data_IF_141623921504
#
_entry.id   IF_141623921504
#
_cell.length_a   1.000
_cell.length_b   1.000
_cell.length_c   1.000
_cell.angle_alpha   90.00
_cell.angle_beta   90.00
_cell.angle_gamma   90.00
#
_symmetry.space_group_name_H-M   'P 1'
#
loop_
_entity.id
_entity.type
_entity.pdbx_description
1 polymer ?
#
# COMPACT_ATOMS: atom_id res chain seq x y z
N UNK A 1 54.86 -9.77 -71.47
CA UNK A 1 55.92 -10.38 -70.78
C UNK A 1 56.55 -9.46 -69.62
N UNK A 2 56.28 -9.69 -68.54
CA UNK A 2 57.16 -9.24 -67.22
C UNK A 2 57.29 -7.54 -67.15
N UNK A 3 56.68 -6.61 -65.98
CA UNK A 3 57.31 -6.84 -64.76
C UNK A 3 58.00 -4.83 -64.97
N UNK A 4 57.08 -4.34 -63.76
CA UNK A 4 57.60 -4.20 -62.52
C UNK A 4 56.96 -3.53 -61.03
N UNK A 5 56.68 -3.84 -60.63
CA UNK A 5 55.89 -3.03 -59.31
C UNK A 5 56.67 -2.92 -58.03
N UNK A 6 57.27 -2.20 -57.42
CA UNK A 6 58.21 -1.91 -55.77
C UNK A 6 57.53 -2.27 -54.75
N UNK A 7 58.08 -2.64 -54.01
CA UNK A 7 57.31 -3.48 -52.71
C UNK A 7 57.83 -2.20 -51.63
N UNK A 8 56.88 -2.17 -50.78
CA UNK A 8 56.66 -2.01 -49.12
C UNK A 8 58.16 -1.53 -48.24
N UNK A 9 57.36 -0.53 -47.17
CA UNK A 9 57.50 -0.55 -45.99
C UNK A 9 56.86 0.84 -45.47
N UNK A 10 55.88 0.54 -44.37
CA UNK A 10 54.98 1.09 -43.24
C UNK A 10 55.76 0.40 -42.17
N UNK A 11 55.99 1.93 -41.34
CA UNK A 11 56.12 1.54 -39.96
C UNK A 11 55.05 1.85 -38.95
N UNK A 12 55.99 0.76 -37.85
CA UNK A 12 55.45 0.32 -36.85
C UNK A 12 54.88 1.35 -35.88
N UNK A 13 53.44 1.89 -35.09
CA UNK A 13 53.57 2.77 -34.21
C UNK A 13 52.14 2.21 -32.69
N UNK A 14 52.57 1.82 -31.82
CA UNK A 14 52.01 1.53 -31.15
C UNK A 14 50.54 2.33 -30.38
N UNK A 15 49.63 1.83 -30.35
CA UNK A 15 48.34 2.22 -29.85
C UNK A 15 48.53 2.56 -28.10
N UNK A 16 48.14 3.99 -27.80
CA UNK A 16 47.62 3.88 -26.49
C UNK A 16 47.01 5.66 -26.50
N UNK A 17 45.56 5.36 -25.88
CA UNK A 17 44.85 6.81 -25.47
C UNK A 17 43.79 7.35 -26.47
N UNK A 18 42.74 6.71 -27.01
CA UNK A 18 41.84 7.79 -26.75
C UNK A 18 40.56 7.43 -26.80
N UNK A 19 39.86 6.74 -26.26
CA UNK A 19 38.60 6.04 -26.39
C UNK A 19 38.06 5.83 -24.85
N UNK A 20 37.68 6.96 -23.81
CA UNK A 20 37.16 7.45 -22.69
C UNK A 20 36.21 8.17 -23.24
N UNK A 21 36.25 9.25 -23.55
CA UNK A 21 35.33 10.52 -23.48
C UNK A 21 34.22 10.25 -24.30
N UNK A 22 34.03 9.39 -25.47
CA UNK A 22 32.76 9.76 -26.37
C UNK A 22 31.53 8.74 -26.13
N UNK A 23 31.18 8.08 -25.21
CA UNK A 23 30.75 6.80 -24.67
C UNK A 23 29.48 7.53 -23.22
N UNK A 24 30.28 8.57 -22.64
CA UNK A 24 29.47 9.47 -22.00
C UNK A 24 28.66 9.92 -22.30
N UNK A 25 28.19 10.24 -23.34
CA UNK A 25 27.36 11.89 -23.92
C UNK A 25 25.63 10.92 -24.05
N UNK A 26 25.89 9.74 -24.48
CA UNK A 26 24.46 9.56 -24.45
C UNK A 26 23.66 8.54 -23.94
N UNK A 27 23.44 9.21 -22.66
CA UNK A 27 22.98 8.57 -21.12
C UNK A 27 22.02 9.70 -20.58
N UNK A 28 22.34 10.53 -21.36
CA UNK A 28 21.64 12.03 -20.27
C UNK A 28 20.02 12.62 -20.73
N UNK A 29 19.09 11.71 -19.87
CA UNK A 29 18.28 12.17 -19.43
C UNK A 29 16.74 11.89 -20.11
N UNK A 30 16.58 10.75 -21.01
CA UNK A 30 15.30 10.15 -20.92
C UNK A 30 14.65 10.07 -19.54
N UNK A 31 14.47 11.18 -19.01
CA UNK A 31 13.82 10.92 -17.37
C UNK A 31 12.94 11.89 -17.48
N UNK A 32 12.02 12.27 -18.41
CA UNK A 32 10.56 13.22 -17.49
C UNK A 32 9.17 12.31 -18.08
N UNK A 33 9.09 11.52 -17.75
CA UNK A 33 7.55 10.69 -18.40
C UNK A 33 7.27 9.59 -17.14
N UNK A 34 7.65 10.24 -15.94
CA UNK A 34 7.37 9.34 -14.81
C UNK A 34 6.13 10.57 -14.34
N UNK A 35 5.35 10.91 -15.02
CA UNK A 35 3.62 11.14 -14.46
C UNK A 35 3.06 9.86 -15.39
N UNK A 36 3.30 8.76 -15.54
CA UNK A 36 2.02 8.07 -15.46
C UNK A 36 1.71 8.19 -13.67
N UNK A 37 0.46 8.88 -13.24
CA UNK A 37 -0.48 8.56 -12.77
C UNK A 37 -0.81 7.43 -13.00
N UNK A 38 -0.49 5.96 -12.65
CA UNK A 38 -1.15 4.85 -12.84
C UNK A 38 -1.82 4.90 -10.77
N UNK A 39 -2.58 6.30 -11.37
CA UNK A 39 -3.79 6.43 -10.30
C UNK A 39 -4.51 5.99 -10.58
N UNK A 40 -4.52 5.18 -11.19
CA UNK A 40 -6.03 3.91 -11.45
C UNK A 40 -6.83 4.25 -10.37
N UNK A 41 -8.34 5.07 -10.41
CA UNK A 41 -8.67 5.22 -9.14
C UNK A 41 -9.46 3.70 -8.89
N UNK A 42 -9.47 2.84 -9.38
CA UNK A 42 -9.82 1.03 -9.61
C UNK A 42 -8.79 0.53 -8.16
N UNK A 43 -8.22 1.12 -7.64
CA UNK A 43 -7.16 0.53 -6.78
C UNK A 43 -6.86 1.32 -5.46
N UNK A 44 -7.76 2.33 -5.48
CA UNK A 44 -8.49 3.29 -4.19
C UNK A 44 -9.91 1.87 -3.37
N UNK A 45 -8.70 1.37 -2.20
CA UNK A 45 -9.64 0.46 -1.61
C UNK A 45 -10.72 1.12 -0.82
N UNK A 46 -12.27 1.26 -1.57
CA UNK A 46 -13.11 1.93 -0.86
C UNK A 46 -13.17 1.92 0.36
N UNK A 47 -13.07 1.09 1.15
CA UNK A 47 -13.28 0.94 2.27
C UNK A 47 -12.45 1.06 3.56
N UNK A 48 -10.98 1.62 2.45
CA UNK A 48 -9.85 2.63 3.62
C UNK A 48 -10.20 3.92 3.77
N UNK A 49 -9.85 4.45 4.76
CA UNK A 49 -10.25 5.49 5.46
C UNK A 49 -10.49 6.33 7.15
N UNK A 50 -10.69 7.57 7.11
CA UNK A 50 -11.38 7.84 8.46
C UNK A 50 -12.59 7.53 9.03
N UNK A 51 -12.90 6.47 9.41
CA UNK A 51 -14.42 6.73 10.73
C UNK A 51 -14.34 8.08 11.33
N UNK A 52 -15.49 8.66 11.74
CA UNK A 52 -15.63 9.04 13.06
C UNK A 52 -16.93 8.71 13.08
N UNK A 53 -16.80 8.53 14.86
CA UNK A 53 -18.01 8.27 15.59
C UNK A 53 -17.74 7.94 17.03
N UNK A 54 -18.96 7.37 17.41
CA UNK A 54 -18.63 6.79 18.81
C UNK A 54 -17.47 5.43 19.16
N UNK A 55 -16.84 4.85 19.97
CA UNK A 55 -15.60 4.13 19.78
C UNK A 55 -15.45 3.98 21.34
N UNK A 56 -15.69 2.25 21.39
CA UNK A 56 -15.21 2.08 22.97
C UNK A 56 -14.47 0.64 23.04
N UNK A 57 -13.70 0.45 24.20
CA UNK A 57 -12.77 -0.24 24.22
C UNK A 57 -13.04 -0.76 25.96
N UNK A 58 -12.85 -2.63 26.43
CA UNK A 58 -13.14 -2.63 27.41
C UNK A 58 -12.31 -4.20 27.87
N UNK A 59 -11.46 -4.11 28.69
CA UNK A 59 -10.58 -5.49 28.58
C UNK A 59 -10.40 -6.32 30.12
N UNK A 60 -11.98 -5.81 30.81
CA UNK A 60 -11.96 -6.26 32.00
C UNK A 60 -11.81 -5.50 33.26
N UNK A 61 -10.52 -4.60 33.04
CA UNK A 61 -10.29 -3.79 34.11
C UNK A 61 -10.33 -2.58 33.83
N UNK A 62 -10.05 -1.72 32.65
CA UNK A 62 -10.21 -0.57 31.95
C UNK A 62 -11.20 -0.36 31.03
N UNK A 63 -12.25 0.38 31.00
CA UNK A 63 -12.85 0.93 29.78
C UNK A 63 -12.95 2.48 29.49
N UNK A 64 -12.62 2.65 28.14
CA UNK A 64 -12.61 3.82 27.43
C UNK A 64 -13.86 4.19 26.54
N UNK A 65 -14.13 5.00 26.12
CA UNK A 65 -15.51 5.40 25.76
C UNK A 65 -15.34 6.78 25.03
N UNK A 66 -15.77 7.21 23.89
CA UNK A 66 -15.64 8.54 23.34
C UNK A 66 -16.93 8.29 22.26
N UNK A 67 -17.43 9.48 22.26
CA UNK A 67 -18.73 9.65 21.38
C UNK A 67 -17.87 10.05 19.91
N UNK A 68 -16.89 10.83 20.06
CA UNK A 68 -16.12 11.66 18.77
C UNK A 68 -14.35 10.99 18.73
N UNK A 69 -14.96 9.68 18.60
CA UNK A 69 -13.34 9.42 18.74
C UNK A 69 -13.64 9.25 16.88
N UNK A 70 -12.25 8.05 16.37
CA UNK A 70 -12.24 7.69 14.85
C UNK A 70 -11.72 6.86 14.75
N UNK A 71 -11.88 5.67 13.99
CA UNK A 71 -11.05 4.32 13.17
C UNK A 71 -10.30 4.73 12.07
N UNK A 72 -9.20 4.85 11.78
CA UNK A 72 -8.32 5.00 10.70
C UNK A 72 -8.09 3.35 10.06
N UNK A 73 -9.04 3.15 9.03
CA UNK A 73 -8.95 1.79 8.66
C UNK A 73 -8.18 1.80 7.38
N UNK A 74 -7.39 0.50 7.02
CA UNK A 74 -5.95 0.28 6.25
C UNK A 74 -6.27 -0.77 5.65
N UNK A 75 -5.68 -1.11 4.68
CA UNK A 75 -6.09 -2.60 4.03
C UNK A 75 -4.61 -2.81 3.48
N UNK A 76 -4.08 -4.67 4.20
CA UNK A 76 -2.89 -5.01 4.35
C UNK A 76 -2.32 -5.42 2.56
N UNK A 77 -1.06 -5.11 1.92
CA UNK A 77 -1.59 -5.61 0.19
C UNK A 77 -1.44 -6.58 -0.41
N UNK A 78 -1.74 -7.50 0.77
CA UNK A 78 -2.24 -9.08 -0.17
C UNK A 78 -3.67 -9.52 0.06
N UNK A 79 -4.97 -8.63 0.19
CA UNK A 79 -5.82 -8.08 -0.54
C UNK A 79 -7.40 -8.34 0.37
N UNK A 80 -7.13 -8.57 1.31
CA UNK A 80 -8.47 -9.24 2.16
C UNK A 80 -8.56 -9.43 3.64
N UNK A 81 -6.99 -8.64 4.58
CA UNK A 81 -6.65 -8.31 5.27
C UNK A 81 -7.08 -6.47 5.49
N UNK A 82 -7.30 -6.10 6.78
CA UNK A 82 -7.34 -4.81 7.11
C UNK A 82 -7.18 -4.53 8.62
N UNK A 83 -6.59 -3.43 8.85
CA UNK A 83 -6.15 -3.06 10.11
C UNK A 83 -6.79 -1.75 10.59
N UNK A 84 -7.22 -1.67 11.73
CA UNK A 84 -8.40 -0.87 12.59
C UNK A 84 -7.41 -0.20 13.30
N UNK A 85 -6.86 1.37 13.18
CA UNK A 85 -5.93 2.07 14.21
C UNK A 85 -7.07 2.86 15.26
N UNK A 86 -7.58 2.83 16.49
CA UNK A 86 -8.27 3.79 17.15
C UNK A 86 -7.57 4.80 17.44
N UNK A 87 -8.29 6.12 18.02
CA UNK A 87 -8.31 7.27 18.51
C UNK A 87 -8.16 6.81 20.73
N UNK A 88 -8.18 8.08 20.90
CA UNK A 88 -7.91 8.11 22.07
C UNK A 88 -7.07 6.75 23.05
N UNK A 89 -6.29 6.34 22.73
CA UNK A 89 -5.33 5.20 23.29
C UNK A 89 -5.99 4.24 23.14
N UNK A 90 -7.21 3.87 22.90
CA UNK A 90 -7.24 2.07 22.49
C UNK A 90 -6.53 1.57 21.05
N UNK A 91 -6.32 0.26 21.76
CA UNK A 91 -5.11 -0.74 21.07
C UNK A 91 -6.24 -1.10 19.62
N UNK A 92 -5.42 -1.05 18.64
CA UNK A 92 -5.59 -1.25 17.22
C UNK A 92 -5.99 -2.91 16.98
N UNK A 93 -6.67 -3.11 15.98
CA UNK A 93 -6.83 -3.99 15.93
C UNK A 93 -6.47 -4.46 14.24
N UNK A 94 -5.64 -5.52 14.23
CA UNK A 94 -4.17 -5.58 13.18
C UNK A 94 -4.55 -7.22 11.93
N UNK A 95 -4.76 -7.54 10.73
CA UNK A 95 -4.29 -8.30 9.96
C UNK A 95 -6.17 -8.96 9.93
N UNK A 96 -7.10 -8.42 10.41
CA UNK A 96 -8.83 -8.83 10.30
C UNK A 96 -9.20 -9.24 8.85
N UNK A 97 -9.49 -10.53 9.03
CA UNK A 97 -9.76 -10.79 7.42
C UNK A 97 -11.21 -10.89 7.19
N UNK A 98 -11.14 -10.42 6.22
CA UNK A 98 -12.42 -9.55 5.83
C UNK A 98 -12.90 -10.55 4.10
N UNK A 99 -14.46 -10.85 4.01
CA UNK A 99 -14.91 -11.34 2.85
C UNK A 99 -16.26 -10.13 2.44
N UNK A 100 -16.19 -9.97 0.92
CA UNK A 100 -17.15 -9.27 0.14
C UNK A 100 -18.19 -9.78 0.39
N UNK A 101 -19.13 -8.70 0.52
CA UNK A 101 -20.44 -9.12 0.50
C UNK A 101 -21.66 -8.40 -0.75
N UNK A 102 -21.70 -8.91 -1.82
CA UNK A 102 -21.91 -7.94 -2.90
C UNK A 102 -20.92 -6.58 -3.04
N UNK A 103 -20.93 -5.75 -3.95
CA UNK A 103 -20.64 -4.32 -4.28
C UNK A 103 -20.26 -3.48 -3.58
N UNK A 104 -20.15 -3.06 -2.57
CA UNK A 104 -20.02 -2.35 -1.43
C UNK A 104 -20.05 -2.26 0.08
N UNK A 105 -20.15 -3.82 0.18
CA UNK A 105 -19.89 -4.86 1.39
C UNK A 105 -18.38 -5.26 1.94
N UNK A 106 -17.88 -5.19 3.04
CA UNK A 106 -17.12 -5.86 3.96
C UNK A 106 -17.84 -6.39 5.00
N UNK A 107 -17.28 -7.80 5.29
CA UNK A 107 -17.51 -8.37 6.44
C UNK A 107 -16.88 -9.43 6.85
N UNK A 108 -16.25 -9.43 8.35
CA UNK A 108 -15.13 -9.94 8.76
C UNK A 108 -15.55 -11.80 8.66
N UNK A 109 -14.53 -12.21 8.43
CA UNK A 109 -14.60 -13.67 8.30
C UNK A 109 -14.84 -14.10 9.72
N UNK A 110 -15.92 -15.34 9.83
CA UNK A 110 -16.40 -15.74 11.31
C UNK A 110 -16.89 -14.89 11.97
N UNK A 111 -17.94 -13.89 11.09
CA UNK A 111 -18.58 -12.71 11.98
C UNK A 111 -19.98 -13.73 12.51
N UNK A 112 -20.71 -13.17 13.63
CA UNK A 112 -21.32 -14.29 14.38
C UNK A 112 -22.55 -12.34 14.48
N UNK A 113 -23.61 -13.14 15.13
CA UNK A 113 -24.50 -11.94 16.05
C UNK A 113 -23.74 -11.12 16.80
N UNK A 114 -22.78 -11.68 17.52
CA UNK A 114 -22.72 -11.25 19.14
C UNK A 114 -20.59 -10.48 18.80
N UNK A 115 -20.37 -11.16 17.44
CA UNK A 115 -18.57 -10.34 17.30
C UNK A 115 -18.40 -10.58 16.06
N UNK A 116 -18.42 -9.21 15.45
CA UNK A 116 -18.40 -8.96 13.70
C UNK A 116 -17.30 -7.41 13.76
N UNK A 117 -16.71 -7.14 12.24
CA UNK A 117 -17.15 -6.05 11.98
C UNK A 117 -17.57 -5.90 10.55
N UNK A 118 -18.29 -4.86 10.26
CA UNK A 118 -18.89 -4.87 9.22
C UNK A 118 -18.46 -3.06 8.31
N UNK A 119 -18.28 -3.10 7.28
CA UNK A 119 -17.73 -1.85 6.35
C UNK A 119 -18.56 -1.91 5.28
N UNK A 120 -19.69 -0.65 5.10
CA UNK A 120 -19.91 -0.47 3.84
C UNK A 120 -19.53 0.92 3.46
N UNK A 121 -20.29 1.57 2.04
CA UNK A 121 -19.66 2.55 1.95
C UNK A 121 -19.47 3.86 2.64
N UNK A 122 -20.25 4.10 3.56
CA UNK A 122 -20.00 5.13 4.61
C UNK A 122 -20.36 4.75 6.16
N UNK A 123 -20.29 3.42 6.49
CA UNK A 123 -20.60 3.50 8.14
C UNK A 123 -19.45 2.35 7.88
N UNK A 124 -19.02 2.42 9.53
CA UNK A 124 -18.13 1.30 10.48
C UNK A 124 -18.65 0.63 11.00
N UNK A 125 -19.03 -0.22 11.40
CA UNK A 125 -19.77 -1.16 12.44
C UNK A 125 -18.87 -2.28 13.57
N UNK A 126 -18.05 -2.11 14.47
CA UNK A 126 -17.62 -2.84 15.14
C UNK A 126 -17.91 -3.27 16.43
N UNK A 127 -18.42 -4.88 16.78
CA UNK A 127 -18.63 -5.37 17.65
C UNK A 127 -17.76 -6.59 17.68
N UNK A 128 -16.55 -6.52 18.82
CA UNK A 128 -15.63 -7.52 18.27
C UNK A 128 -14.86 -7.61 19.65
N UNK A 129 -15.11 -8.92 20.04
CA UNK A 129 -14.26 -9.17 21.42
C UNK A 129 -13.57 -10.81 21.05
N UNK A 130 -12.24 -10.81 21.64
CA UNK A 130 -11.10 -11.68 21.73
C UNK A 130 -10.46 -11.52 23.30
N UNK A 131 -10.15 -12.37 23.64
CA UNK A 131 -8.88 -12.79 25.00
C UNK A 131 -9.99 -12.03 25.71
N UNK A 132 -10.90 -11.86 26.18
CA UNK A 132 -11.44 -11.02 27.00
C UNK A 132 -12.01 -9.54 27.15
N UNK A 133 -11.29 -8.90 25.76
CA UNK A 133 -10.94 -7.46 25.65
C UNK A 133 -12.22 -7.84 24.32
N UNK A 134 -12.98 -5.83 24.51
CA UNK A 134 -13.65 -5.98 23.40
C UNK A 134 -13.71 -4.38 23.04
N UNK A 135 -14.13 -4.46 21.80
CA UNK A 135 -14.05 -3.38 20.70
C UNK A 135 -15.22 -3.15 20.03
N UNK A 136 -15.73 -1.60 20.43
CA UNK A 136 -17.06 -1.09 19.52
C UNK A 136 -16.84 0.08 18.66
N UNK A 137 -17.35 0.05 17.68
CA UNK A 137 -17.38 1.16 17.05
C UNK A 137 -18.71 1.16 16.15
N UNK A 138 -19.12 2.96 16.03
CA UNK A 138 -20.63 3.18 15.21
C UNK A 138 -19.63 4.71 14.44
N UNK A 139 -19.57 4.39 13.41
CA UNK A 139 -18.85 5.50 13.29
C UNK A 139 -19.50 5.48 11.69
N UNK A 140 -19.24 6.41 11.05
CA UNK A 140 -19.51 7.10 9.35
C UNK A 140 -17.91 8.05 8.91
N UNK A 141 -18.13 8.32 7.82
CA UNK A 141 -17.27 8.91 6.86
C UNK A 141 -17.97 9.87 5.80
#
# INVERSE_FOLDING_TARGET
MRSTNQQIKTKKRNSTFKFLGLFLMLFSFIALSSCSRDDDPADNDFFAGTYNGSISYNDGSTSITKDNGSVFVTKIASGTKYNFRFSDGIPDLNGVQFEKQGDNTLVMVGSTATSYIRIDNANLKILYSVDGKTWTANCNR
#
